data_IF_609437708988
#
_entry.id   IF_609437708988
#
_cell.length_a   1.000
_cell.length_b   1.000
_cell.length_c   1.000
_cell.angle_alpha   90.00
_cell.angle_beta   90.00
_cell.angle_gamma   90.00
#
_symmetry.space_group_name_H-M   'P 1'
#
loop_
_entity.id
_entity.type
_entity.pdbx_description
1 polymer ?
#
# COMPACT_ATOMS: atom_id res chain seq x y z
N UNK A 1 -15.04 13.50 -9.28
CA UNK A 1 -13.28 13.46 -9.34
C UNK A 1 -13.43 13.73 -10.99
N UNK A 2 -12.37 14.78 -11.00
CA UNK A 2 -11.70 14.05 -12.52
C UNK A 2 -10.98 13.32 -12.35
N UNK A 3 -11.32 11.90 -13.70
CA UNK A 3 -10.19 10.96 -13.82
C UNK A 3 -9.10 11.47 -14.88
N UNK A 4 -8.16 11.12 -13.68
CA UNK A 4 -6.87 11.42 -14.35
C UNK A 4 -6.69 10.54 -15.59
N UNK A 5 -6.70 10.63 -16.87
CA UNK A 5 -6.51 9.78 -18.26
C UNK A 5 -4.93 8.93 -17.48
N UNK A 6 -5.14 8.04 -17.59
CA UNK A 6 -3.99 6.72 -17.64
C UNK A 6 -2.91 7.25 -18.18
N UNK A 7 -2.75 7.55 -19.48
CA UNK A 7 -1.86 7.99 -20.33
C UNK A 7 -0.82 9.26 -19.51
N UNK A 8 -1.87 10.38 -19.59
CA UNK A 8 -1.10 11.55 -18.67
C UNK A 8 -0.14 11.00 -17.49
N UNK A 9 -1.10 9.92 -16.57
CA UNK A 9 -0.02 9.56 -15.45
C UNK A 9 1.04 9.11 -15.59
N UNK A 10 0.88 8.11 -16.84
CA UNK A 10 2.48 7.38 -17.20
C UNK A 10 3.17 8.18 -17.87
N UNK A 11 2.90 9.44 -18.45
CA UNK A 11 3.92 10.26 -18.89
C UNK A 11 4.65 11.29 -18.20
N UNK A 12 3.99 11.62 -17.34
CA UNK A 12 4.80 12.22 -16.05
C UNK A 12 5.44 11.99 -15.11
N UNK A 13 4.68 10.04 -15.26
CA UNK A 13 6.05 9.67 -14.20
C UNK A 13 7.66 10.16 -14.51
N UNK A 14 8.41 10.42 -13.76
CA UNK A 14 10.28 10.30 -13.78
C UNK A 14 10.86 9.02 -14.42
N UNK A 15 11.49 9.35 -15.24
CA UNK A 15 11.72 7.97 -15.76
C UNK A 15 12.53 6.82 -14.70
N UNK A 16 13.10 7.41 -13.62
CA UNK A 16 13.49 6.10 -12.46
C UNK A 16 12.32 6.32 -11.78
N UNK A 17 11.38 6.31 -11.60
CA UNK A 17 9.99 5.40 -11.24
C UNK A 17 9.47 4.99 -12.29
N UNK A 18 9.45 4.74 -13.65
CA UNK A 18 8.74 3.79 -14.95
C UNK A 18 9.40 2.65 -15.29
N UNK A 19 10.99 2.76 -14.76
CA UNK A 19 11.74 1.53 -14.65
C UNK A 19 11.73 0.48 -13.65
N UNK A 20 10.83 1.15 -12.37
CA UNK A 20 10.68 0.02 -11.37
C UNK A 20 8.99 -0.39 -11.56
N UNK A 21 8.36 0.00 -12.34
CA UNK A 21 6.95 0.07 -12.29
C UNK A 21 6.62 -1.39 -12.63
N UNK A 22 5.54 -2.16 -11.53
CA UNK A 22 5.21 -3.45 -11.91
C UNK A 22 3.62 -2.88 -12.21
N UNK A 23 3.16 -3.85 -13.35
CA UNK A 23 1.84 -3.69 -13.62
C UNK A 23 0.98 -4.88 -13.11
N UNK A 24 0.07 -4.44 -11.83
CA UNK A 24 -0.69 -5.89 -11.53
C UNK A 24 -1.72 -6.42 -11.99
N UNK A 25 -2.25 -7.13 -12.52
CA UNK A 25 -3.91 -7.11 -13.46
C UNK A 25 -4.43 -8.11 -12.34
N UNK A 26 -6.05 -7.93 -12.26
CA UNK A 26 -7.00 -8.33 -11.66
C UNK A 26 -6.77 -9.83 -11.17
N UNK A 27 -6.37 -10.91 -12.16
CA UNK A 27 -5.74 -12.12 -12.02
C UNK A 27 -4.86 -12.43 -11.24
N UNK A 28 -4.15 -11.40 -10.79
CA UNK A 28 -3.05 -11.52 -9.66
C UNK A 28 -1.50 -11.63 -10.80
N UNK A 29 -2.11 -11.58 -12.21
CA UNK A 29 -0.30 -11.83 -12.96
C UNK A 29 0.31 -10.02 -12.36
N UNK A 30 1.70 -10.16 -12.34
CA UNK A 30 2.62 -9.23 -11.61
C UNK A 30 3.90 -9.48 -13.23
N UNK A 31 3.98 -8.22 -14.02
CA UNK A 31 4.54 -7.93 -14.87
C UNK A 31 5.25 -6.13 -14.61
N UNK A 32 7.09 -7.00 -14.62
CA UNK A 32 7.83 -5.87 -14.37
C UNK A 32 7.99 -5.40 -15.18
N UNK A 33 7.82 -3.83 -15.52
CA UNK A 33 7.99 -3.35 -16.67
C UNK A 33 9.44 -2.75 -16.79
N UNK A 34 10.03 -3.43 -18.20
CA UNK A 34 11.20 -2.52 -18.61
C UNK A 34 11.12 -1.43 -19.50
N UNK A 35 9.92 -1.47 -20.29
CA UNK A 35 9.94 -0.56 -21.54
C UNK A 35 8.19 -0.09 -21.75
N UNK A 36 7.76 0.65 -21.40
CA UNK A 36 6.42 1.24 -21.55
C UNK A 36 6.33 1.70 -23.76
N UNK A 37 6.08 1.25 -24.28
CA UNK A 37 6.49 1.26 -25.82
C UNK A 37 5.14 2.37 -26.44
N UNK A 38 4.09 1.69 -25.52
CA UNK A 38 2.81 2.91 -26.30
C UNK A 38 1.73 2.67 -25.23
N UNK A 39 0.45 3.77 -24.54
CA UNK A 39 -0.05 4.02 -23.93
C UNK A 39 -1.22 4.70 -25.13
N UNK A 40 -2.77 3.88 -24.63
CA UNK A 40 -3.65 4.29 -25.55
C UNK A 40 -4.91 4.07 -24.46
N UNK A 41 -6.16 4.50 -24.86
CA UNK A 41 -6.92 4.64 -23.92
C UNK A 41 -8.04 3.17 -23.43
N UNK A 42 -7.08 2.26 -24.06
CA UNK A 42 -7.66 0.78 -24.00
C UNK A 42 -6.90 -0.53 -23.60
N UNK A 43 -5.55 0.07 -24.06
CA UNK A 43 -4.31 -0.67 -24.25
C UNK A 43 -3.27 -0.05 -23.45
N UNK A 44 -2.47 -0.76 -22.37
CA UNK A 44 -0.87 -0.69 -22.44
C UNK A 44 0.02 -1.34 -23.37
N UNK A 45 1.00 -1.33 -24.12
CA UNK A 45 1.29 -1.78 -24.32
C UNK A 45 3.31 -2.09 -23.90
N UNK A 46 3.52 -2.83 -23.28
CA UNK A 46 4.77 -2.75 -22.30
C UNK A 46 5.87 -3.98 -22.86
N UNK A 47 7.09 -3.77 -23.01
CA UNK A 47 7.98 -4.89 -22.49
C UNK A 47 8.22 -4.69 -20.96
N UNK A 48 8.06 -6.09 -20.50
CA UNK A 48 8.36 -6.52 -19.14
C UNK A 48 8.77 -7.97 -18.83
N UNK A 49 8.53 -8.58 -17.68
CA UNK A 49 8.62 -9.34 -16.88
C UNK A 49 7.51 -10.25 -16.21
N UNK A 50 7.34 -11.54 -16.91
CA UNK A 50 6.07 -12.02 -15.66
C UNK A 50 6.86 -12.14 -14.85
N UNK A 51 6.41 -12.31 -13.64
CA UNK A 51 6.86 -12.40 -12.22
C UNK A 51 6.99 -13.97 -12.39
N UNK A 52 7.54 -14.97 -11.71
CA UNK A 52 7.54 -16.56 -11.69
C UNK A 52 8.22 -17.10 -13.33
N UNK A 53 7.86 -16.46 -14.52
CA UNK A 53 8.71 -16.93 -15.65
C UNK A 53 10.43 -16.31 -15.82
N UNK A 54 10.66 -17.27 -16.05
CA UNK A 54 11.97 -17.39 -16.81
C UNK A 54 12.32 -16.44 -18.35
N UNK A 55 11.30 -15.97 -18.85
CA UNK A 55 11.08 -15.31 -19.70
C UNK A 55 11.79 -13.75 -20.00
N UNK A 56 12.60 -13.67 -20.93
CA UNK A 56 13.36 -12.35 -20.64
C UNK A 56 12.71 -11.08 -21.76
N UNK A 57 11.81 -10.27 -21.36
CA UNK A 57 11.06 -8.78 -21.88
C UNK A 57 10.22 -9.07 -23.27
N UNK A 58 9.27 -9.88 -22.92
CA UNK A 58 8.36 -9.85 -23.94
C UNK A 58 7.61 -8.91 -23.98
N UNK A 59 6.66 -9.01 -25.32
CA UNK A 59 6.17 -7.42 -25.57
C UNK A 59 4.65 -8.09 -25.21
N UNK A 60 3.81 -7.26 -24.09
CA UNK A 60 2.02 -7.50 -23.41
C UNK A 60 1.61 -6.47 -23.47
N UNK A 61 0.34 -6.46 -24.29
CA UNK A 61 -0.79 -5.84 -24.56
C UNK A 61 -1.98 -5.97 -23.37
N UNK A 62 -1.98 -4.73 -22.58
CA UNK A 62 -2.19 -4.85 -21.29
C UNK A 62 -3.53 -4.26 -21.39
N UNK A 63 -4.77 -4.46 -21.13
CA UNK A 63 -5.68 -4.25 -20.98
C UNK A 63 -6.16 -3.07 -19.88
N UNK A 64 -6.43 -1.70 -19.86
CA UNK A 64 -6.83 -0.90 -18.88
C UNK A 64 -7.70 -1.29 -18.16
N UNK A 65 -8.32 -1.79 -18.39
CA UNK A 65 -9.86 -2.60 -17.51
C UNK A 65 -9.52 -3.81 -16.84
N UNK A 66 -7.99 -4.36 -17.26
CA UNK A 66 -7.69 -5.01 -15.89
C UNK A 66 -6.54 -5.25 -15.38
N UNK A 67 -5.94 -3.69 -15.30
CA UNK A 67 -5.02 -3.17 -14.33
C UNK A 67 -5.41 -3.32 -13.03
N UNK A 68 -5.24 -3.83 -12.23
CA UNK A 68 -5.77 -3.78 -10.50
C UNK A 68 -4.93 -2.64 -10.06
N UNK A 69 -3.37 -2.27 -10.18
CA UNK A 69 -2.11 -1.34 -9.72
C UNK A 69 -1.49 -1.37 -10.43
N UNK A 70 -1.01 -0.16 -10.40
CA UNK A 70 0.89 0.09 -10.77
C UNK A 70 1.38 0.39 -9.21
N UNK A 71 2.73 -0.42 -9.26
CA UNK A 71 3.59 -0.34 -7.84
C UNK A 71 5.01 -0.25 -8.62
N UNK A 72 5.23 0.70 -7.84
CA UNK A 72 6.85 1.22 -7.93
C UNK A 72 7.64 0.15 -6.79
N UNK A 73 8.22 -0.76 -7.46
CA UNK A 73 9.20 -1.93 -6.45
C UNK A 73 10.57 -1.30 -5.73
N UNK A 74 10.91 0.17 -5.83
CA UNK A 74 11.81 0.72 -5.64
C UNK A 74 11.24 1.27 -4.02
N UNK A 75 11.56 1.03 -3.04
CA UNK A 75 11.02 1.90 -1.53
C UNK A 75 11.20 3.43 -1.76
N UNK A 76 10.20 4.20 -2.31
CA UNK A 76 10.03 5.77 -2.58
C UNK A 76 9.52 6.28 -1.03
N UNK A 77 10.25 7.44 -0.98
CA UNK A 77 9.05 8.24 0.11
C UNK A 77 8.61 8.41 0.27
N UNK A 78 7.08 9.38 1.15
CA UNK A 78 5.64 9.69 1.01
C UNK A 78 6.26 11.41 0.53
N UNK A 79 7.41 11.38 0.67
CA UNK A 79 7.51 13.01 0.19
C UNK A 79 7.99 13.27 -1.22
N UNK A 80 8.73 12.46 -1.69
CA UNK A 80 9.52 12.15 -3.22
C UNK A 80 8.04 11.79 -4.11
N UNK A 81 7.13 10.99 -3.73
CA UNK A 81 6.03 10.39 -4.32
C UNK A 81 4.70 11.77 -4.31
N UNK A 82 4.85 12.45 -2.92
CA UNK A 82 3.68 13.56 -2.92
C UNK A 82 4.24 14.94 -3.57
N UNK A 83 5.52 14.98 -4.17
CA UNK A 83 5.91 15.91 -4.95
C UNK A 83 6.17 15.70 -6.41
N UNK A 84 5.84 14.12 -6.73
CA UNK A 84 5.93 13.95 -8.20
C UNK A 84 4.28 14.01 -8.64
N UNK A 85 3.65 13.12 -7.89
CA UNK A 85 2.11 13.50 -7.50
C UNK A 85 1.49 15.14 -8.08
N UNK A 86 2.38 16.08 -7.14
CA UNK A 86 1.66 17.30 -7.09
C UNK A 86 2.07 18.12 -8.44
N UNK A 87 3.33 17.82 -9.23
CA UNK A 87 3.60 18.19 -10.38
C UNK A 87 3.07 17.64 -11.44
N UNK A 88 2.19 16.67 -11.40
CA UNK A 88 1.15 15.08 -12.62
C UNK A 88 0.28 16.21 -12.10
N UNK A 89 -0.60 16.40 -10.65
CA UNK A 89 -2.00 16.96 -10.54
C UNK A 89 -2.44 18.07 -10.50
N UNK A 90 -1.46 19.08 -10.17
CA UNK A 90 -1.26 20.45 -9.15
C UNK A 90 -1.30 20.15 -7.97
N UNK A 91 -1.35 21.71 -7.20
CA UNK A 91 -1.09 21.68 -6.00
C UNK A 91 -2.40 20.36 -4.83
N UNK A 92 -1.66 19.78 -4.20
CA UNK A 92 -2.37 18.97 -3.29
C UNK A 92 -3.60 20.31 -2.80
N UNK A 93 -4.84 19.81 -3.12
CA UNK A 93 -5.75 20.13 -2.69
C UNK A 93 -5.83 19.73 -1.08
N UNK A 94 -5.61 20.89 -0.06
CA UNK A 94 -5.50 20.49 1.23
C UNK A 94 -6.64 20.27 1.57
N UNK A 95 -6.74 18.85 1.79
CA UNK A 95 -7.68 18.10 2.40
C UNK A 95 -7.92 19.21 3.96
N UNK A 96 -8.92 19.60 4.29
CA UNK A 96 -9.17 20.90 5.22
C UNK A 96 -8.07 20.01 6.62
N UNK A 97 -7.43 20.90 6.80
CA UNK A 97 -6.57 20.73 8.47
C UNK A 97 -8.05 20.19 9.54
N UNK A 98 -8.08 18.95 9.92
CA UNK A 98 -8.79 18.51 10.87
C UNK A 98 -7.73 19.24 12.03
N UNK A 99 -8.02 20.18 13.00
CA UNK A 99 -7.31 20.75 13.81
C UNK A 99 -7.83 19.30 15.07
N UNK A 100 -6.32 18.85 15.35
CA UNK A 100 -7.21 18.02 16.74
C UNK A 100 -6.00 16.61 16.71
N UNK A 101 -5.01 16.82 16.43
CA UNK A 101 -4.08 16.51 18.12
C UNK A 101 -3.31 15.24 18.83
N UNK A 102 -2.37 15.15 18.75
CA UNK A 102 -1.60 14.52 19.51
C UNK A 102 -1.52 12.70 19.43
N UNK A 103 -0.11 12.41 18.53
CA UNK A 103 0.72 11.60 18.79
C UNK A 103 0.98 10.82 20.22
N UNK A 104 0.17 10.11 20.59
CA UNK A 104 0.37 8.97 21.87
C UNK A 104 -0.04 7.54 21.67
N UNK A 105 0.59 7.03 22.36
CA UNK A 105 0.16 5.37 22.20
C UNK A 105 -0.92 4.69 22.70
N UNK A 106 -1.42 4.42 21.38
CA UNK A 106 -2.96 3.69 21.69
C UNK A 106 -3.44 3.19 23.03
N UNK A 107 -4.04 3.81 24.26
CA UNK A 107 -4.60 3.25 24.92
C UNK A 107 -5.96 2.59 25.17
N UNK A 108 -6.08 1.94 24.08
CA UNK A 108 -7.04 0.82 23.99
C UNK A 108 -6.40 -0.46 24.29
N UNK A 109 -4.89 -0.31 24.41
CA UNK A 109 -4.82 -2.16 25.30
C UNK A 109 -4.81 -1.55 26.99
N UNK A 110 -5.01 -0.71 27.58
CA UNK A 110 -4.92 -0.62 28.84
C UNK A 110 -6.75 -1.00 29.29
N UNK A 111 -7.98 -0.29 28.70
CA UNK A 111 -9.11 -0.26 29.65
C UNK A 111 -9.33 -2.13 29.11
N UNK A 112 -9.40 -2.34 28.03
CA UNK A 112 -9.84 -3.74 28.10
C UNK A 112 -9.10 -4.90 28.29
N UNK A 113 -7.65 -4.62 29.01
CA UNK A 113 -7.43 -5.04 30.15
C UNK A 113 -7.81 -5.06 31.05
N UNK A 114 -8.41 -4.28 31.61
CA UNK A 114 -9.60 -4.05 33.09
C UNK A 114 -10.55 -4.59 33.14
N UNK A 115 -11.58 -4.20 32.38
CA UNK A 115 -12.69 -4.79 32.33
C UNK A 115 -12.42 -6.31 32.07
N UNK A 116 -11.77 -6.89 31.41
CA UNK A 116 -11.79 -8.45 30.94
C UNK A 116 -10.89 -9.19 32.15
N UNK A 117 -10.09 -8.45 33.48
CA UNK A 117 -9.36 -9.11 34.04
C UNK A 117 -10.60 -8.75 35.57
N UNK A 118 -11.79 -7.44 35.74
CA UNK A 118 -12.95 -7.85 36.21
C UNK A 118 -13.87 -8.72 35.93
N UNK A 119 -14.08 -9.14 34.96
CA UNK A 119 -15.15 -10.14 34.29
C UNK A 119 -14.69 -11.71 34.90
N UNK A 120 -13.53 -11.88 34.79
CA UNK A 120 -12.65 -13.23 34.99
C UNK A 120 -12.51 -13.11 36.32
N UNK A 121 -12.37 -12.15 37.38
CA UNK A 121 -12.70 -12.53 38.66
C UNK A 121 -13.90 -12.53 39.11
N UNK A 122 -14.93 -12.20 38.73
CA UNK A 122 -16.31 -12.15 38.82
C UNK A 122 -16.60 -13.35 38.44
N UNK A 123 -16.57 -14.12 37.40
CA UNK A 123 -17.09 -15.44 36.92
C UNK A 123 -15.85 -16.76 37.75
N UNK A 124 -15.26 -16.35 38.68
CA UNK A 124 -14.51 -17.06 39.87
C UNK A 124 -13.59 -18.18 39.05
N UNK A 125 -13.12 -17.77 37.82
CA UNK A 125 -12.19 -18.45 37.02
C UNK A 125 -10.48 -18.49 37.31
N UNK A 126 -10.53 -17.43 38.24
CA UNK A 126 -9.42 -17.26 38.87
C UNK A 126 -8.60 -18.33 39.60
N UNK A 127 -7.87 -19.26 39.38
CA UNK A 127 -6.75 -19.95 39.78
C UNK A 127 -6.04 -19.01 40.50
N UNK A 128 -5.98 -19.44 41.45
CA UNK A 128 -4.18 -19.23 42.65
C UNK A 128 -3.66 -19.46 41.84
N UNK A 129 -2.21 -19.34 41.51
CA UNK A 129 -0.92 -19.64 41.38
C UNK A 129 -1.00 -20.25 42.77
N UNK A 130 -0.42 -21.57 43.19
CA UNK A 130 0.00 -22.20 44.00
C UNK A 130 1.82 -22.09 43.91
N UNK A 131 2.25 -21.22 44.91
CA UNK A 131 3.38 -21.24 45.36
C UNK A 131 3.79 -20.68 46.72
N UNK A 132 4.24 -21.44 47.32
CA UNK A 132 4.66 -22.15 49.18
C UNK A 132 5.71 -20.53 49.38
N UNK A 133 5.71 -19.91 50.59
CA UNK A 133 6.56 -20.15 51.30
C UNK A 133 6.26 -19.61 52.99
N UNK A 134 6.20 -20.94 53.92
CA UNK A 134 6.52 -20.98 55.14
C UNK A 134 6.70 -20.40 55.92
N UNK A 135 6.76 -20.81 57.48
CA UNK A 135 6.67 -20.66 58.92
C UNK A 135 5.44 -20.58 59.46
N UNK A 136 5.45 -21.83 60.83
CA UNK A 136 6.19 -22.45 61.82
C UNK A 136 5.72 -23.62 62.03
#
# INVERSE_FOLDING_TARGET
MAKVPFEVLLAQLPDNLKESLVVKTINGTEVAVQNIIWVDENYLLIRGRVAGTADQGLAYFIPIDRIEYLCVQKPTKDDEMAKVMEKILGPKRETAKTPGKESGPSNLSRVLGEEMREKLKALGLSRPSSSAQEKT
#
